data_IF_769295648942
#
_entry.id   IF_769295648942
#
_cell.length_a   1.000
_cell.length_b   1.000
_cell.length_c   1.000
_cell.angle_alpha   90.00
_cell.angle_beta   90.00
_cell.angle_gamma   90.00
#
_symmetry.space_group_name_H-M   'P 1'
#
loop_
_entity.id
_entity.type
_entity.pdbx_description
1 polymer ?
#
# COMPACT_ATOMS: atom_id res chain seq x y z
N UNK A 1 -2.88 -15.25 -6.26
CA UNK A 1 -3.41 -13.64 -5.94
C UNK A 1 -2.85 -13.35 -4.71
N UNK A 2 -1.46 -12.75 -4.36
CA UNK A 2 -0.41 -12.30 -3.20
C UNK A 2 -1.56 -11.39 -2.46
N UNK A 3 -1.51 -10.98 -1.41
CA UNK A 3 -1.96 -10.00 -0.79
C UNK A 3 -0.95 -8.84 -0.52
N UNK A 4 -1.59 -7.63 -0.63
CA UNK A 4 -0.40 -6.31 -0.31
C UNK A 4 0.38 -6.41 1.02
N UNK A 5 1.55 -6.54 0.72
CA UNK A 5 2.53 -6.94 2.17
C UNK A 5 3.24 -5.57 2.22
N UNK A 6 3.52 -4.95 3.43
CA UNK A 6 4.47 -3.71 3.58
C UNK A 6 5.16 -3.55 3.09
N UNK A 7 6.42 -4.88 3.10
CA UNK A 7 7.30 -4.77 1.96
C UNK A 7 7.30 -4.69 0.37
N UNK A 8 6.08 -4.14 0.00
CA UNK A 8 5.97 -3.81 -1.62
C UNK A 8 5.96 -2.76 -1.65
N UNK A 9 6.02 -1.32 -0.45
CA UNK A 9 6.67 -0.07 -0.57
C UNK A 9 8.11 -0.37 -1.20
N UNK A 10 8.57 -0.91 -1.69
CA UNK A 10 10.32 -1.17 -2.47
C UNK A 10 9.54 -0.83 -3.43
N UNK A 11 8.35 -1.57 -4.04
CA UNK A 11 7.97 -1.55 -5.68
C UNK A 11 7.25 -0.05 -6.25
N UNK A 12 7.05 0.74 -5.09
CA UNK A 12 6.77 2.30 -5.72
C UNK A 12 7.90 2.62 -6.46
N UNK A 13 7.92 3.14 -7.56
CA UNK A 13 8.71 4.27 -8.09
C UNK A 13 8.06 5.77 -8.53
N UNK A 14 6.89 5.22 -8.98
CA UNK A 14 5.84 6.46 -9.55
C UNK A 14 4.37 6.44 -8.71
N UNK A 15 3.82 7.53 -8.95
CA UNK A 15 2.27 8.01 -7.98
C UNK A 15 1.70 6.24 -8.76
N UNK A 16 1.76 5.80 -9.88
CA UNK A 16 0.67 4.85 -10.58
C UNK A 16 0.63 3.70 -9.97
N UNK A 17 2.34 3.24 -9.51
CA UNK A 17 2.29 1.95 -8.82
C UNK A 17 1.79 1.75 -7.21
N UNK A 18 1.63 2.84 -6.65
CA UNK A 18 0.85 2.75 -5.79
C UNK A 18 -0.69 1.96 -5.97
N UNK A 19 -1.29 2.01 -6.88
CA UNK A 19 -2.60 2.13 -6.75
C UNK A 19 -2.32 0.51 -7.71
N UNK A 20 -1.29 0.16 -8.22
CA UNK A 20 -1.37 -1.02 -9.02
C UNK A 20 -0.92 -2.29 -7.89
N UNK A 21 -0.22 -1.91 -6.93
CA UNK A 21 0.40 -2.50 -5.74
C UNK A 21 -0.79 -2.63 -4.90
N UNK A 22 -1.46 -2.13 -4.28
CA UNK A 22 -2.56 -2.06 -3.71
C UNK A 22 -4.25 -2.72 -4.09
N UNK A 23 -3.96 -4.12 -4.50
CA UNK A 23 -4.89 -4.82 -4.95
C UNK A 23 -5.27 -6.24 -3.94
N UNK A 24 -6.01 -5.43 -3.45
CA UNK A 24 -7.17 -5.73 -2.55
C UNK A 24 -7.89 -7.18 -3.61
N UNK A 25 -7.85 -8.27 -3.06
CA UNK A 25 -8.14 -9.65 -3.94
C UNK A 25 -8.91 -10.47 -3.28
N UNK A 26 -9.00 -10.04 -1.93
CA UNK A 26 -10.07 -11.09 -0.60
C UNK A 26 -11.54 -10.90 -1.34
N UNK A 27 -11.89 -11.56 -1.79
CA UNK A 27 -13.31 -11.98 -2.19
C UNK A 27 -14.05 -12.23 -0.64
N UNK A 28 -13.59 -12.94 0.64
CA UNK A 28 -14.41 -12.99 1.37
C UNK A 28 -13.91 -11.93 2.27
N UNK A 29 -13.29 -10.49 2.22
CA UNK A 29 -12.96 -9.61 2.91
C UNK A 29 -13.85 -8.10 3.11
N UNK A 30 -14.66 -8.53 1.88
CA UNK A 30 -15.25 -7.26 1.43
C UNK A 30 -16.57 -7.18 1.68
N UNK A 31 -16.95 -7.19 2.92
CA UNK A 31 -18.59 -6.88 3.86
C UNK A 31 -19.19 -5.78 2.40
N UNK A 32 -18.62 -4.82 1.95
CA UNK A 32 -19.39 -3.67 1.41
C UNK A 32 -18.53 -3.22 0.46
N UNK A 33 -18.81 -2.04 -1.02
CA UNK A 33 -17.64 -1.19 -1.53
C UNK A 33 -17.22 -0.53 -0.42
N UNK A 34 -17.98 0.15 0.28
CA UNK A 34 -17.18 1.28 1.10
C UNK A 34 -16.04 0.69 2.00
N UNK A 35 -16.41 -0.70 2.61
CA UNK A 35 -15.04 -1.16 3.27
C UNK A 35 -14.16 -1.57 2.23
N UNK A 36 -13.95 -2.05 1.47
CA UNK A 36 -13.15 -2.10 0.21
C UNK A 36 -12.65 -0.76 -0.05
N UNK A 37 -12.56 0.00 -0.20
CA UNK A 37 -12.47 2.04 -0.21
C UNK A 37 -11.90 1.37 0.86
N UNK A 38 -11.86 1.95 2.60
CA UNK A 38 -11.36 1.95 2.83
C UNK A 38 -10.42 1.13 3.41
N UNK A 39 -10.20 0.20 3.11
CA UNK A 39 -9.02 -1.09 3.15
C UNK A 39 -7.89 -0.42 2.26
N UNK A 40 -7.81 -0.28 1.02
CA UNK A 40 -7.59 0.22 -0.30
C UNK A 40 -6.25 1.20 0.65
N UNK A 41 -7.53 2.57 0.64
CA UNK A 41 -6.40 3.72 1.47
C UNK A 41 -5.68 3.52 2.37
N UNK A 42 -6.02 2.49 3.41
CA UNK A 42 -5.55 2.15 4.81
C UNK A 42 -3.91 1.40 4.17
N UNK A 43 -3.54 0.40 2.97
CA UNK A 43 -2.93 0.44 2.33
C UNK A 43 -1.92 0.58 1.70
N UNK A 44 -2.89 1.97 0.77
CA UNK A 44 -1.87 3.30 0.19
C UNK A 44 -0.96 3.88 1.52
N UNK A 45 -1.42 4.63 2.39
CA UNK A 45 -1.20 5.46 3.63
C UNK A 45 -0.03 4.49 4.07
N UNK A 46 -0.62 2.78 4.57
CA UNK A 46 1.16 2.49 4.89
C UNK A 46 1.96 2.16 4.31
N UNK A 47 1.71 1.80 2.42
CA UNK A 47 3.04 2.27 1.87
C UNK A 47 3.51 3.07 2.15
N UNK A 48 2.74 4.20 1.75
CA UNK A 48 3.54 5.80 1.56
C UNK A 48 4.51 6.16 2.63
N UNK A 49 3.63 5.68 4.39
CA UNK A 49 4.49 6.07 5.08
C UNK A 49 5.72 5.08 5.58
N UNK A 50 5.55 4.31 5.05
CA UNK A 50 7.25 3.32 5.39
C UNK A 50 7.81 3.28 4.01
N UNK A 51 7.65 4.03 2.83
CA UNK A 51 7.95 4.77 2.22
C UNK A 51 9.36 5.76 2.41
N UNK A 52 8.43 6.49 3.32
CA UNK A 52 8.59 8.15 3.57
C UNK A 52 9.83 7.78 4.64
N UNK A 53 9.40 6.83 5.49
CA UNK A 53 10.41 6.39 6.75
C UNK A 53 11.44 6.17 5.86
N UNK A 54 11.57 5.11 5.38
CA UNK A 54 13.49 4.93 4.69
C UNK A 54 13.84 5.68 3.80
N UNK A 55 13.12 6.66 2.92
CA UNK A 55 13.72 7.78 2.48
C UNK A 55 14.32 8.74 3.82
N UNK A 56 13.61 9.20 4.85
CA UNK A 56 14.29 9.44 5.56
C UNK A 56 15.55 9.43 6.37
N UNK A 57 15.40 8.09 6.58
CA UNK A 57 16.70 7.19 7.44
C UNK A 57 17.60 7.11 6.23
N UNK A 58 17.76 6.96 4.97
CA UNK A 58 18.42 7.45 3.89
C UNK A 58 19.31 8.30 4.08
N UNK A 59 18.12 9.30 4.04
CA UNK A 59 18.93 10.63 4.07
C UNK A 59 19.58 11.21 5.46
N UNK A 60 19.71 10.47 6.33
CA UNK A 60 19.49 11.16 7.53
C UNK A 60 21.10 11.13 7.96
N UNK A 61 21.58 12.20 7.75
CA UNK A 61 23.10 13.00 8.15
C UNK A 61 23.58 12.77 9.56
#
# INVERSE_FOLDING_TARGET
MNRTRIQDYKKIEEAKDLDSIVNDKRKRKRATKKKATRRNRRYQNNLLNHLTKNIDEEYKD
#
